data_IF_320675107178
#
_entry.id   IF_320675107178
#
_cell.length_a   1.000
_cell.length_b   1.000
_cell.length_c   1.000
_cell.angle_alpha   90.00
_cell.angle_beta   90.00
_cell.angle_gamma   90.00
#
_symmetry.space_group_name_H-M   'P 1'
#
loop_
_entity.id
_entity.type
_entity.pdbx_description
1 polymer ?
#
# COMPACT_ATOMS: atom_id res chain seq x y z
N UNK A 1 -22.65 -29.53 -5.08
CA UNK A 1 -21.85 -28.33 -6.43
C UNK A 1 -22.12 -26.70 -5.87
N UNK A 2 -23.61 -26.33 -5.64
CA UNK A 2 -24.22 -25.46 -5.32
C UNK A 2 -23.47 -24.33 -4.08
N UNK A 3 -23.10 -24.95 -3.23
CA UNK A 3 -22.33 -23.91 -2.12
C UNK A 3 -21.16 -23.97 -1.85
N UNK A 4 -20.69 -24.86 -3.06
CA UNK A 4 -18.89 -24.40 -3.63
C UNK A 4 -19.04 -23.09 -4.14
N UNK A 5 -20.12 -22.66 -5.19
CA UNK A 5 -19.68 -20.85 -5.51
C UNK A 5 -19.79 -20.26 -4.58
N UNK A 6 -20.68 -20.16 -3.76
CA UNK A 6 -20.72 -19.16 -2.47
C UNK A 6 -19.71 -19.10 -1.35
N UNK A 7 -18.64 -20.40 -1.10
CA UNK A 7 -17.69 -19.96 -0.70
C UNK A 7 -16.69 -19.28 -1.67
N UNK A 8 -16.71 -19.71 -2.66
CA UNK A 8 -15.50 -18.74 -3.97
C UNK A 8 -15.24 -17.18 -3.90
N UNK A 9 -16.61 -16.78 -3.36
CA UNK A 9 -16.79 -15.09 -3.46
C UNK A 9 -16.65 -14.99 -2.12
N UNK A 10 -16.82 -15.52 -0.98
CA UNK A 10 -16.02 -15.10 0.90
C UNK A 10 -14.56 -14.30 0.33
N UNK A 11 -13.67 -15.66 -0.36
CA UNK A 11 -12.58 -15.56 -0.80
C UNK A 11 -11.59 -14.37 -1.50
N UNK A 12 -12.68 -13.24 -2.06
CA UNK A 12 -12.04 -12.14 -3.21
C UNK A 12 -11.97 -10.98 -2.07
N UNK A 13 -12.23 -10.68 -1.58
CA UNK A 13 -11.82 -9.88 0.12
C UNK A 13 -10.51 -10.34 0.36
N UNK A 14 -9.62 -9.50 -1.00
CA UNK A 14 -7.84 -9.46 -0.97
C UNK A 14 -7.58 -7.59 -0.56
N UNK A 15 -6.77 -7.30 0.31
CA UNK A 15 -6.44 -5.99 0.32
C UNK A 15 -5.53 -5.65 -0.77
N UNK A 16 -7.05 -5.21 -1.85
CA UNK A 16 -6.84 -4.50 -3.43
C UNK A 16 -6.15 -3.20 -3.48
N UNK A 17 -5.20 -2.91 -4.45
CA UNK A 17 -5.47 -1.17 -4.43
C UNK A 17 -6.86 -0.74 -4.74
N UNK A 18 -6.95 0.61 -4.48
CA UNK A 18 -7.77 1.47 -5.01
C UNK A 18 -8.87 1.70 -6.30
N UNK A 19 -9.32 1.69 -6.67
CA UNK A 19 -9.89 1.26 -7.96
C UNK A 19 -9.45 2.20 -8.80
N UNK A 20 -8.78 3.49 -8.55
CA UNK A 20 -8.16 4.74 -9.08
C UNK A 20 -7.08 4.01 -9.45
N UNK A 21 -6.34 3.07 -8.74
CA UNK A 21 -5.03 2.46 -9.24
C UNK A 21 -4.54 1.41 -10.21
N UNK A 22 -6.10 0.66 -10.58
CA UNK A 22 -6.17 -0.21 -12.00
C UNK A 22 -4.88 0.23 -13.17
N UNK A 23 -4.09 -0.77 -13.28
CA UNK A 23 -3.23 -0.55 -13.93
C UNK A 23 -1.77 0.49 -13.64
N UNK A 24 -1.71 0.48 -12.11
CA UNK A 24 -0.56 0.47 -11.25
C UNK A 24 0.65 -0.12 -11.50
N UNK A 25 1.88 0.70 -11.65
CA UNK A 25 3.42 -0.22 -11.13
C UNK A 25 2.70 -0.77 -9.95
N UNK A 26 3.09 -2.18 -9.27
CA UNK A 26 3.25 -2.88 -8.02
C UNK A 26 4.91 -2.99 -7.61
N UNK A 27 5.03 -2.69 -6.65
CA UNK A 27 6.68 -3.28 -6.18
C UNK A 27 5.94 -3.44 -4.81
N UNK A 28 6.84 -5.13 -4.06
CA UNK A 28 6.36 -5.17 -2.86
C UNK A 28 7.68 -5.51 -2.18
N UNK A 29 7.52 -4.82 -0.83
CA UNK A 29 8.98 -4.88 -0.09
C UNK A 29 9.09 -4.86 1.42
N UNK A 30 9.66 -5.59 2.28
CA UNK A 30 9.48 -6.02 3.55
C UNK A 30 10.61 -5.03 4.06
N UNK A 31 9.58 -4.24 5.34
CA UNK A 31 10.96 -3.45 6.20
C UNK A 31 10.16 -3.58 7.57
N UNK A 32 11.34 -3.79 8.68
CA UNK A 32 11.02 -4.02 9.75
C UNK A 32 9.84 -5.40 10.12
N UNK A 33 10.11 -6.29 9.54
CA UNK A 33 9.02 -7.66 9.16
C UNK A 33 7.56 -7.22 8.96
N UNK A 34 7.53 -6.26 7.99
CA UNK A 34 6.03 -5.49 7.65
C UNK A 34 6.42 -5.69 6.02
N UNK A 35 5.42 -6.21 5.41
CA UNK A 35 5.08 -6.33 3.96
C UNK A 35 4.26 -5.46 3.50
N UNK A 36 5.05 -4.38 2.40
CA UNK A 36 4.96 -3.19 1.85
C UNK A 36 3.96 -3.95 0.39
N UNK A 37 3.18 -3.19 -0.18
CA UNK A 37 3.25 -2.98 -1.71
C UNK A 37 2.64 -1.45 -1.90
N UNK A 38 3.89 -1.04 -2.65
CA UNK A 38 3.89 0.40 -2.93
C UNK A 38 3.19 0.34 -4.75
N UNK A 39 2.11 0.52 -4.77
CA UNK A 39 1.21 1.26 -6.14
C UNK A 39 1.74 2.14 -6.72
N UNK A 40 2.49 2.72 -7.82
CA UNK A 40 2.42 4.01 -8.13
C UNK A 40 1.79 3.84 -10.16
N UNK A 41 1.29 5.30 -10.03
CA UNK A 41 0.12 5.48 -11.21
C UNK A 41 0.24 7.02 -11.32
N UNK A 42 1.35 7.34 -12.43
CA UNK A 42 1.37 8.63 -12.87
C UNK A 42 2.54 9.51 -11.47
N UNK A 43 1.57 10.51 -11.03
CA UNK A 43 2.15 11.19 -10.06
C UNK A 43 1.83 10.75 -8.63
N UNK A 44 0.67 9.81 -9.09
CA UNK A 44 0.23 9.32 -7.56
C UNK A 44 0.79 7.97 -7.12
N UNK A 45 0.63 8.13 -5.67
CA UNK A 45 0.71 6.55 -5.12
C UNK A 45 -0.03 6.00 -3.99
N UNK A 46 0.00 4.58 -3.84
CA UNK A 46 -0.77 3.86 -2.71
C UNK A 46 0.06 2.88 -2.24
N UNK A 47 0.19 2.88 -0.70
CA UNK A 47 0.98 2.01 -0.47
C UNK A 47 0.18 0.87 0.27
N UNK A 48 -0.06 -0.21 0.78
CA UNK A 48 -0.89 -0.79 1.33
C UNK A 48 -0.05 -1.85 2.19
N UNK A 49 -0.01 -1.72 3.82
CA UNK A 49 0.86 -2.84 4.69
C UNK A 49 -0.10 -4.41 4.69
N UNK A 50 0.62 -5.36 4.74
CA UNK A 50 -0.42 -6.36 5.26
C UNK A 50 0.20 -7.49 6.13
N UNK A 51 -0.59 -8.09 6.84
CA UNK A 51 -0.05 -9.11 8.12
C UNK A 51 -0.66 -7.73 9.30
N UNK A 52 -0.46 -8.41 10.33
CA UNK A 52 -1.31 -8.23 11.50
C UNK A 52 0.03 -6.88 12.55
N UNK A 53 0.28 -6.13 12.98
CA UNK A 53 0.80 -5.36 13.37
C UNK A 53 0.25 -4.72 14.84
N UNK A 54 0.87 -4.54 16.45
CA UNK A 54 0.32 -3.66 16.99
C UNK A 54 -0.01 -2.89 17.24
N UNK A 55 -0.96 -2.17 18.15
CA UNK A 55 -1.17 -0.59 18.11
C UNK A 55 -0.15 0.27 18.77
N UNK A 56 1.06 -0.22 19.52
CA UNK A 56 2.39 0.38 19.68
C UNK A 56 3.41 0.86 18.42
N UNK A 57 3.19 -0.26 17.47
CA UNK A 57 4.17 0.51 16.24
C UNK A 57 3.66 1.18 15.19
N UNK A 58 1.94 1.94 15.47
CA UNK A 58 1.69 2.91 14.39
C UNK A 58 2.19 3.52 13.85
N UNK A 59 2.67 4.43 15.15
CA UNK A 59 3.42 5.92 14.45
C UNK A 59 4.82 5.23 13.30
N UNK A 60 5.42 4.70 14.20
CA UNK A 60 6.74 3.63 13.23
C UNK A 60 6.22 3.26 11.99
N UNK A 61 5.07 2.45 11.82
CA UNK A 61 4.95 1.73 10.58
C UNK A 61 4.21 3.07 9.44
N UNK A 62 3.49 4.14 9.91
CA UNK A 62 3.29 5.42 9.24
C UNK A 62 4.72 5.61 8.56
N UNK A 63 5.62 6.03 9.57
CA UNK A 63 6.66 6.91 9.19
C UNK A 63 7.62 5.69 8.13
N UNK A 64 7.38 4.65 8.12
CA UNK A 64 8.04 3.44 7.55
C UNK A 64 7.31 3.08 6.13
N UNK A 65 6.13 3.60 6.31
CA UNK A 65 5.35 3.53 4.66
C UNK A 65 5.85 4.56 4.04
N UNK A 66 5.93 5.92 4.49
CA UNK A 66 6.43 7.15 3.56
C UNK A 66 7.96 7.09 3.07
N UNK A 67 8.79 6.35 3.77
CA UNK A 67 9.91 5.85 3.41
C UNK A 67 9.97 5.03 2.38
N UNK A 68 9.15 4.13 2.36
CA UNK A 68 9.60 3.26 1.11
C UNK A 68 8.77 3.49 -0.08
N UNK A 69 8.06 4.38 0.39
CA UNK A 69 7.41 5.00 -1.05
C UNK A 69 8.33 5.67 -1.89
N UNK A 70 9.00 6.48 -0.27
CA UNK A 70 10.11 7.39 -1.37
C UNK A 70 11.17 6.49 -1.49
N UNK A 71 11.92 5.64 -1.50
CA UNK A 71 12.67 4.74 -1.63
C UNK A 71 12.61 3.62 -2.62
N UNK A 72 11.09 3.46 -3.21
CA UNK A 72 10.85 2.80 -4.19
C UNK A 72 10.28 3.73 -5.63
N UNK A 73 9.80 4.60 -5.28
CA UNK A 73 9.54 5.70 -6.47
C UNK A 73 10.52 6.77 -6.21
N UNK A 74 11.80 6.64 -6.00
CA UNK A 74 12.81 7.62 -5.78
C UNK A 74 11.97 9.58 -6.03
N UNK A 75 11.11 9.28 -5.52
CA UNK A 75 10.05 10.46 -5.05
C UNK A 75 9.32 10.97 -4.29
N UNK A 76 9.23 12.14 -3.53
CA UNK A 76 9.02 12.66 -2.41
C UNK A 76 7.59 12.65 -2.23
N UNK A 77 7.13 11.52 -1.09
CA UNK A 77 5.80 11.72 -1.35
C UNK A 77 4.61 12.37 -0.41
N UNK A 78 3.29 12.92 -1.05
CA UNK A 78 2.87 13.93 -0.39
C UNK A 78 1.42 13.16 0.49
N UNK A 79 1.50 13.17 1.46
CA UNK A 79 -0.10 12.29 1.75
C UNK A 79 -1.20 12.87 1.70
N UNK A 80 -2.44 12.35 1.13
CA UNK A 80 -3.72 13.09 0.82
C UNK A 80 -4.87 12.44 1.96
N UNK A 81 -4.32 11.35 2.02
CA UNK A 81 -5.43 10.00 2.97
C UNK A 81 -5.14 8.88 3.75
N UNK A 82 -4.71 8.66 4.62
CA UNK A 82 -3.96 7.28 4.52
C UNK A 82 -3.99 6.93 6.37
N UNK A 83 -3.45 5.44 7.07
CA UNK A 83 -3.52 5.28 7.93
C UNK A 83 -2.34 4.37 8.21
N UNK A 84 -1.86 3.78 8.99
CA UNK A 84 -0.71 2.74 9.57
C UNK A 84 -1.21 1.39 8.36
N UNK A 85 -2.19 1.07 7.46
CA UNK A 85 -2.53 0.12 6.69
C UNK A 85 -2.49 0.49 5.67
N UNK A 86 -3.31 1.51 5.06
CA UNK A 86 -3.20 1.80 4.01
C UNK A 86 -2.97 3.01 3.77
N UNK A 87 -2.19 3.92 2.67
CA UNK A 87 -1.70 5.58 2.45
C UNK A 87 -1.95 5.76 1.26
N UNK A 88 -2.65 6.62 0.86
CA UNK A 88 -2.43 7.30 -0.60
C UNK A 88 -1.90 8.88 -0.67
N UNK A 89 -1.79 9.19 -1.85
CA UNK A 89 -0.93 10.54 -2.10
C UNK A 89 -0.37 10.49 -3.76
N UNK A 90 0.07 12.21 -3.61
CA UNK A 90 1.03 12.65 -4.54
C UNK A 90 2.71 12.71 -4.48
N UNK A 91 3.16 12.20 -6.04
CA UNK A 91 4.53 11.98 -5.75
C UNK A 91 4.63 13.79 -6.69
N UNK A 92 6.17 14.65 -5.49
CA UNK A 92 5.76 15.43 -6.46
C UNK A 92 7.69 15.88 -6.48
N UNK A 93 8.69 15.83 -5.95
CA UNK A 93 10.16 16.17 -6.35
C UNK A 93 11.03 14.43 -6.26
N UNK A 94 10.95 13.98 -7.80
CA UNK A 94 11.86 13.09 -8.00
C UNK A 94 13.25 13.39 -8.35
N UNK A 95 13.48 12.66 -7.26
CA UNK A 95 15.71 12.61 -7.52
C UNK A 95 15.99 11.31 -8.59
N UNK A 96 15.94 12.28 -9.71
CA UNK A 96 16.80 11.25 -11.00
C UNK A 96 17.73 10.74 -10.48
#
# INVERSE_FOLDING_TARGET
MRYILILGLLAACDASPHWQMAGAESTRVTVDGHDYAVYRKDKTFEVIRYGWAPRSEQDTIYENMLLVVQQVTGCTPHVLSGDSGEMRGKLTSCSR
#
